data_IF_058273055135
#
_entry.id   IF_058273055135
#
_cell.length_a   1.000
_cell.length_b   1.000
_cell.length_c   1.000
_cell.angle_alpha   90.00
_cell.angle_beta   90.00
_cell.angle_gamma   90.00
#
_symmetry.space_group_name_H-M   'P 1'
#
loop_
_entity.id
_entity.type
_entity.pdbx_description
1 polymer ?
#
# COMPACT_ATOMS: atom_id res chain seq x y z
N UNK A 1 -16.62 -16.81 4.51
CA UNK A 1 -16.32 -15.74 5.01
C UNK A 1 -17.36 -14.77 4.40
N UNK A 2 -18.23 -14.33 5.00
CA UNK A 2 -19.28 -12.88 4.91
C UNK A 2 -18.28 -11.62 3.66
N UNK A 3 -19.63 -11.98 2.83
CA UNK A 3 -18.66 -10.81 1.97
C UNK A 3 -18.45 -9.54 2.34
N UNK A 4 -19.50 -8.85 3.34
CA UNK A 4 -19.32 -7.45 3.91
C UNK A 4 -17.63 -7.52 4.63
N UNK A 5 -16.72 -8.50 4.91
CA UNK A 5 -16.19 -8.70 5.83
C UNK A 5 -15.13 -8.75 4.98
N UNK A 6 -15.04 -9.55 3.94
CA UNK A 6 -14.34 -9.58 2.58
C UNK A 6 -13.66 -7.88 2.17
N UNK A 7 -15.12 -7.82 1.86
CA UNK A 7 -14.77 -6.18 1.34
C UNK A 7 -14.44 -4.89 1.76
N UNK A 8 -14.76 -5.58 3.29
CA UNK A 8 -13.77 -4.29 4.19
C UNK A 8 -12.27 -4.90 4.69
N UNK A 9 -12.24 -6.00 4.55
CA UNK A 9 -10.45 -5.98 4.72
C UNK A 9 -10.04 -6.15 3.23
N UNK A 10 -10.30 -5.95 2.43
CA UNK A 10 -9.78 -5.63 0.85
C UNK A 10 -9.60 -4.19 1.11
N UNK A 11 -10.99 -3.36 1.06
CA UNK A 11 -10.72 -1.98 1.03
C UNK A 11 -9.37 -1.27 2.26
N UNK A 12 -9.39 -2.11 3.54
CA UNK A 12 -7.91 -2.02 4.28
C UNK A 12 -6.98 -2.11 3.44
N UNK A 13 -6.52 -2.94 3.01
CA UNK A 13 -5.02 -3.14 1.99
C UNK A 13 -5.07 -2.34 1.24
N UNK A 14 -6.02 -1.92 0.24
CA UNK A 14 -6.44 -0.67 -0.71
C UNK A 14 -5.89 0.31 0.08
N UNK A 15 -6.36 0.57 1.35
CA UNK A 15 -5.91 1.96 2.04
C UNK A 15 -4.64 2.51 2.45
N UNK A 16 -3.93 1.18 2.57
CA UNK A 16 -2.74 1.24 3.02
C UNK A 16 -1.45 1.87 1.95
N UNK A 17 -1.35 1.80 0.53
CA UNK A 17 -0.87 3.02 -0.16
C UNK A 17 -1.17 4.40 0.11
N UNK A 18 -2.45 4.47 0.12
CA UNK A 18 -2.94 5.75 0.01
C UNK A 18 -2.55 6.67 1.34
N UNK A 19 -2.22 5.90 2.40
CA UNK A 19 -1.18 6.43 3.71
C UNK A 19 -0.68 6.76 3.28
N UNK A 20 0.39 5.76 2.90
CA UNK A 20 1.99 5.41 2.97
C UNK A 20 2.56 6.77 1.80
N UNK A 21 1.68 7.21 0.98
CA UNK A 21 1.91 8.06 -0.42
C UNK A 21 1.57 9.82 0.13
N UNK A 22 0.14 9.59 0.91
CA UNK A 22 -0.40 10.98 1.22
C UNK A 22 0.04 11.46 2.64
N UNK A 23 0.05 10.76 3.64
CA UNK A 23 0.30 11.20 5.16
C UNK A 23 1.33 11.30 5.04
N UNK A 24 2.18 9.89 4.97
CA UNK A 24 3.17 9.74 5.57
C UNK A 24 4.57 10.54 4.50
N UNK A 25 4.39 10.48 3.30
CA UNK A 25 5.44 11.13 2.37
C UNK A 25 5.59 12.84 2.71
N UNK A 26 4.74 13.80 3.28
CA UNK A 26 5.36 15.03 3.53
C UNK A 26 6.42 15.09 4.71
N UNK A 27 6.37 13.75 5.54
CA UNK A 27 7.33 14.47 6.60
C UNK A 27 8.39 13.55 6.47
N UNK A 28 8.66 13.09 5.22
CA UNK A 28 9.48 12.57 4.42
C UNK A 28 10.37 13.13 3.37
N UNK A 29 9.78 14.72 2.98
CA UNK A 29 10.13 15.24 1.95
C UNK A 29 11.69 16.40 2.48
N UNK A 30 12.72 15.57 2.47
CA UNK A 30 13.56 16.21 3.33
C UNK A 30 15.16 15.92 2.48
N UNK A 31 16.03 16.81 2.08
CA UNK A 31 17.08 16.17 1.21
C UNK A 31 18.42 15.03 1.84
N UNK A 32 18.55 15.36 3.08
CA UNK A 32 18.66 14.05 3.63
C UNK A 32 18.49 13.44 5.06
N UNK A 33 19.39 12.88 6.03
CA UNK A 33 19.92 11.90 5.49
C UNK A 33 19.82 10.98 4.09
N UNK A 34 20.57 10.78 3.45
CA UNK A 34 20.63 9.57 2.42
C UNK A 34 20.62 8.12 3.10
N UNK A 35 19.36 7.64 2.54
CA UNK A 35 19.17 6.34 2.54
C UNK A 35 19.01 5.46 1.16
N UNK A 36 20.36 4.27 1.22
CA UNK A 36 20.76 4.11 -0.04
C UNK A 36 21.18 5.20 -0.99
N UNK A 37 21.63 5.72 -0.88
CA UNK A 37 22.06 6.83 -1.77
C UNK A 37 20.87 7.83 -1.98
N UNK A 38 20.05 7.68 -1.93
CA UNK A 38 18.85 8.50 -2.14
C UNK A 38 18.02 9.38 -1.34
N UNK A 39 17.66 10.77 -1.34
CA UNK A 39 16.84 10.96 -0.61
C UNK A 39 15.38 10.29 0.48
N UNK A 40 15.19 10.71 1.95
CA UNK A 40 14.23 10.01 2.23
C UNK A 40 13.04 9.52 1.55
N UNK A 41 12.48 10.35 0.94
CA UNK A 41 11.18 10.64 0.05
C UNK A 41 11.35 9.71 -1.15
N UNK A 42 12.24 10.27 -1.49
CA UNK A 42 12.68 8.90 -3.60
C UNK A 42 13.25 7.53 -2.60
N UNK A 43 13.25 7.41 -1.84
CA UNK A 43 13.81 5.82 -0.95
C UNK A 43 12.05 5.23 -1.03
N UNK A 44 11.53 6.09 -0.07
CA UNK A 44 9.64 5.47 0.24
C UNK A 44 9.19 5.58 -0.73
N UNK A 45 9.04 6.33 -2.11
CA UNK A 45 8.07 6.30 -2.95
C UNK A 45 8.59 4.90 -3.61
N UNK A 46 9.89 4.99 -3.60
CA UNK A 46 10.98 3.42 -4.49
C UNK A 46 10.20 2.51 -3.55
N UNK A 47 10.32 2.10 -2.52
CA UNK A 47 9.90 0.31 -2.23
C UNK A 47 8.57 0.48 -1.51
N UNK A 48 7.80 1.89 -1.51
CA UNK A 48 6.09 1.28 -2.11
C UNK A 48 5.44 1.16 -3.36
N UNK A 49 6.56 1.01 -4.38
CA UNK A 49 6.23 0.42 -5.59
C UNK A 49 6.03 -1.27 -5.69
N UNK A 50 6.80 -1.53 -4.39
CA UNK A 50 6.28 -2.99 -4.53
C UNK A 50 5.38 -3.23 -4.01
N UNK A 51 5.46 -2.58 -2.18
CA UNK A 51 4.77 -2.28 -1.23
C UNK A 51 3.09 -2.55 -1.75
N UNK A 52 3.34 -1.58 -2.74
CA UNK A 52 1.60 -1.26 -3.25
C UNK A 52 1.01 -2.53 -3.66
N UNK A 53 1.80 -3.00 -5.01
CA UNK A 53 1.54 -4.10 -5.73
C UNK A 53 1.11 -5.60 -4.95
N UNK A 54 1.85 -5.65 -3.43
CA UNK A 54 1.54 -6.98 -3.00
C UNK A 54 0.48 -6.44 -2.27
N UNK A 55 -0.17 -5.12 -1.81
CA UNK A 55 -1.28 -4.64 -1.03
C UNK A 55 -2.39 -4.95 -2.20
N UNK A 56 -2.35 -4.88 -2.77
CA UNK A 56 -3.11 -5.12 -3.95
C UNK A 56 -3.27 -6.46 -4.69
N UNK A 57 -2.50 -7.17 -4.46
CA UNK A 57 -2.30 -8.77 -4.83
C UNK A 57 -2.85 -8.97 -3.99
N UNK A 58 -2.93 -8.79 -2.19
CA UNK A 58 -3.95 -9.23 -1.84
C UNK A 58 -5.15 -8.72 -1.38
N UNK A 59 -5.35 -8.00 -1.82
CA UNK A 59 -7.04 -7.27 -1.26
C UNK A 59 -7.45 -8.22 -2.89
N UNK A 60 -7.24 -8.43 -4.45
CA UNK A 60 -7.49 -9.18 -5.14
C UNK A 60 -7.54 -10.64 -4.74
N UNK A 61 -6.93 -11.47 -3.85
CA UNK A 61 -6.67 -12.55 -3.55
C UNK A 61 -7.92 -13.16 -2.82
N UNK A 62 -7.83 -11.74 -1.60
CA UNK A 62 -9.00 -12.11 -0.76
C UNK A 62 -10.71 -11.68 -1.54
N UNK A 63 -10.28 -10.77 -2.26
CA UNK A 63 -11.99 -10.54 -2.98
C UNK A 63 -12.22 -12.12 -3.84
N UNK A 64 -10.84 -12.95 -4.95
CA UNK A 64 -11.48 -13.29 -5.11
C UNK A 64 -11.63 -15.15 -5.06
N UNK A 65 -11.07 -14.96 -3.43
CA UNK A 65 -11.11 -16.60 -2.59
C UNK A 65 -12.54 -16.04 -1.63
N UNK A 66 -13.30 -15.01 -1.54
CA UNK A 66 -14.56 -14.49 -0.71
C UNK A 66 -15.37 -14.42 -1.89
N UNK A 67 -15.43 -15.04 -2.98
CA UNK A 67 -16.56 -15.10 -4.17
C UNK A 67 -16.81 -13.85 -4.58
N UNK A 68 -16.37 -12.59 -4.32
CA UNK A 68 -16.62 -11.28 -4.63
C UNK A 68 -16.34 -10.78 -6.03
N UNK A 69 -15.03 -12.00 -6.63
CA UNK A 69 -14.87 -11.47 -8.05
C UNK A 69 -15.67 -13.05 -8.76
N UNK A 70 -16.23 -12.92 -9.37
CA UNK A 70 -16.49 -13.94 -10.45
C UNK A 70 -15.64 -14.76 -11.34
#
# INVERSE_FOLDING_TARGET
MEKSKVYSMAMLLGIIPWIAYVIVSPFLNKPGPLILGMPPLMFWNTIWLIFTSLCLYGAYKLELGGGLLE
#
